data_IF_524875822693
#
_entry.id   IF_524875822693
#
_cell.length_a   1.000
_cell.length_b   1.000
_cell.length_c   1.000
_cell.angle_alpha   90.00
_cell.angle_beta   90.00
_cell.angle_gamma   90.00
#
_symmetry.space_group_name_H-M   'P 1'
#
loop_
_entity.id
_entity.type
_entity.pdbx_description
1 polymer ?
#
# COMPACT_ATOMS: atom_id res chain seq x y z
N UNK A 1 18.33 -5.65 -7.67
CA UNK A 1 17.96 -4.49 -7.54
C UNK A 1 16.22 -4.91 -8.07
N UNK A 2 15.08 -4.71 -7.68
CA UNK A 2 13.78 -4.86 -8.00
C UNK A 2 13.57 -3.57 -9.19
N UNK A 3 12.78 -3.85 -10.54
CA UNK A 3 12.51 -2.76 -11.33
C UNK A 3 11.96 -2.00 -10.60
N UNK A 4 12.27 -0.26 -10.91
CA UNK A 4 11.49 0.65 -10.96
C UNK A 4 10.00 0.40 -10.98
N UNK A 5 8.82 0.92 -9.83
CA UNK A 5 8.07 0.85 -10.34
C UNK A 5 6.85 2.31 -10.34
N UNK A 6 6.04 2.56 -11.84
CA UNK A 6 5.53 3.99 -11.44
C UNK A 6 5.00 4.10 -10.25
N UNK A 7 4.29 5.26 -9.93
CA UNK A 7 2.90 4.89 -8.65
C UNK A 7 1.98 4.68 -9.61
N UNK A 8 1.37 4.60 -10.55
CA UNK A 8 0.45 3.78 -11.02
C UNK A 8 0.82 1.90 -10.69
N UNK A 9 1.67 2.18 -11.45
CA UNK A 9 2.17 0.00 -11.46
C UNK A 9 2.41 -0.36 -9.85
N UNK A 10 2.59 0.74 -8.89
CA UNK A 10 2.38 0.39 -7.49
C UNK A 10 0.99 0.32 -6.96
N UNK A 11 -0.20 1.34 -7.06
CA UNK A 11 -1.19 1.05 -6.73
C UNK A 11 -1.88 0.09 -7.22
N UNK A 12 -2.11 -0.44 -8.84
CA UNK A 12 -2.52 -1.83 -9.42
C UNK A 12 -1.69 -2.94 -8.93
N UNK A 13 -0.45 -2.76 -7.99
CA UNK A 13 0.26 -4.07 -7.01
C UNK A 13 -0.77 -4.17 -6.15
N UNK A 14 -1.15 -2.63 -5.02
CA UNK A 14 -1.81 -3.13 -4.02
C UNK A 14 -3.03 -3.35 -4.61
N UNK A 15 -3.82 -2.95 -5.16
CA UNK A 15 -5.32 -3.45 -5.55
C UNK A 15 -5.67 -4.92 -6.13
N UNK A 16 -4.55 -5.02 -7.29
CA UNK A 16 -4.57 -6.65 -7.25
C UNK A 16 -4.52 -7.61 -5.79
N UNK A 17 -4.03 -7.07 -4.78
CA UNK A 17 -3.63 -7.97 -3.50
C UNK A 17 -4.78 -7.62 -2.32
N UNK A 18 -5.99 -6.90 -3.03
CA UNK A 18 -7.06 -6.69 -2.83
C UNK A 18 -7.38 -5.68 -1.20
N UNK A 19 -5.93 -4.70 -1.31
CA UNK A 19 -6.10 -3.53 -0.90
C UNK A 19 -6.91 -2.22 -1.27
N UNK A 20 -7.62 -1.87 -0.66
CA UNK A 20 -9.09 -1.03 -0.98
C UNK A 20 -8.18 0.58 -0.89
N UNK A 21 -8.54 1.47 -1.35
CA UNK A 21 -8.68 2.48 -1.71
C UNK A 21 -9.77 3.55 -1.86
N UNK A 22 -9.72 4.68 -0.62
CA UNK A 22 -11.03 5.12 -0.38
C UNK A 22 -10.90 6.83 -2.00
N UNK A 23 -9.64 6.60 -1.68
CA UNK A 23 -8.93 8.22 -2.81
C UNK A 23 -7.86 7.79 -3.31
N UNK A 24 -7.77 7.22 -4.52
CA UNK A 24 -6.29 6.56 -5.15
C UNK A 24 -5.52 7.80 -5.54
N UNK A 25 -5.99 8.94 -5.75
CA UNK A 25 -4.77 10.08 -6.30
C UNK A 25 -4.35 10.67 -4.48
N UNK A 26 -5.09 10.63 -3.43
CA UNK A 26 -4.48 11.13 -2.45
C UNK A 26 -3.49 9.67 -1.97
N UNK A 27 -3.74 8.70 -2.78
CA UNK A 27 -2.94 7.31 -2.08
C UNK A 27 -1.66 7.41 -3.04
N UNK A 28 -1.52 7.77 -4.12
CA UNK A 28 -0.17 8.73 -4.83
C UNK A 28 0.54 9.15 -4.01
N UNK A 29 -0.25 10.46 -3.90
CA UNK A 29 0.41 11.17 -3.22
C UNK A 29 1.20 11.08 -2.18
N UNK A 30 0.42 10.30 -1.33
CA UNK A 30 1.27 9.39 -0.07
C UNK A 30 2.14 8.72 -0.24
N UNK A 31 1.93 7.92 -1.50
CA UNK A 31 3.54 6.55 -1.64
C UNK A 31 4.79 7.56 -2.38
N UNK A 32 4.38 8.67 -3.06
CA UNK A 32 5.33 8.94 -3.67
C UNK A 32 5.87 9.89 -2.63
N UNK A 33 5.15 10.65 -1.43
CA UNK A 33 6.25 11.62 -0.21
C UNK A 33 6.72 10.61 0.82
N UNK A 34 6.34 9.29 0.91
CA UNK A 34 6.87 8.28 2.18
C UNK A 34 7.45 7.39 1.90
N UNK A 35 7.88 7.28 0.22
CA UNK A 35 8.69 6.21 -0.52
C UNK A 35 7.90 4.64 -0.23
N UNK A 36 7.20 4.34 -1.31
CA UNK A 36 6.82 2.97 -1.00
C UNK A 36 6.71 1.63 -0.22
N UNK A 37 8.96 1.21 -0.54
CA UNK A 37 9.26 0.60 0.26
C UNK A 37 8.93 0.77 1.87
N UNK A 38 8.75 2.30 2.17
CA UNK A 38 8.79 1.97 3.74
C UNK A 38 7.41 1.74 4.22
N UNK A 39 6.52 2.38 3.38
CA UNK A 39 5.00 2.41 3.75
C UNK A 39 4.39 0.76 3.53
N UNK A 40 5.13 -0.01 2.53
CA UNK A 40 4.16 -1.19 2.45
C UNK A 40 5.27 -2.29 2.70
N UNK A 41 6.32 -2.38 2.74
CA UNK A 41 7.16 -3.45 3.36
C UNK A 41 6.95 -3.79 4.63
N UNK A 42 6.94 -2.26 5.51
CA UNK A 42 7.08 -2.40 7.05
C UNK A 42 5.49 -3.02 7.84
N UNK A 43 4.82 -1.78 7.10
CA UNK A 43 3.63 -1.66 7.72
C UNK A 43 2.51 -2.62 7.36
N UNK A 44 2.40 -2.63 5.97
CA UNK A 44 1.05 -3.45 4.95
C UNK A 44 1.17 -4.64 5.10
N UNK A 45 2.60 -5.69 5.92
CA UNK A 45 2.05 -7.16 6.24
C UNK A 45 1.59 -7.25 7.38
N UNK A 46 1.08 -6.39 8.49
CA UNK A 46 -0.04 -7.00 9.66
C UNK A 46 -1.30 -6.45 9.17
N UNK A 47 -1.58 -6.19 7.55
CA UNK A 47 -3.03 -6.33 7.33
C UNK A 47 -3.04 -7.41 5.54
N UNK A 48 -2.04 -8.52 6.07
CA UNK A 48 -1.56 -9.22 5.29
C UNK A 48 -2.45 -10.98 5.69
N UNK A 49 -3.12 -11.20 5.15
CA UNK A 49 -3.96 -12.86 5.30
C UNK A 49 -2.92 -13.97 4.58
N UNK A 50 -1.94 -13.61 4.03
CA UNK A 50 -1.16 -14.63 3.39
C UNK A 50 0.16 -13.14 2.88
N UNK A 51 1.32 -13.70 1.71
CA UNK A 51 2.16 -13.45 1.26
C UNK A 51 1.53 -12.46 0.16
N UNK A 52 1.29 -11.38 0.19
CA UNK A 52 1.21 -10.04 -0.92
C UNK A 52 -0.51 -10.08 -1.67
N UNK A 53 -1.11 -10.80 0.24
CA UNK A 53 -3.01 -10.67 0.23
C UNK A 53 -3.06 -10.28 1.43
N UNK A 54 -3.89 -8.96 0.98
CA UNK A 54 -4.66 -7.96 2.40
C UNK A 54 -5.79 -8.73 2.75
N UNK A 55 -6.21 -8.89 4.09
CA UNK A 55 -7.32 -9.43 4.56
C UNK A 55 -8.45 -8.14 4.17
N UNK A 56 -9.41 -9.20 3.68
CA UNK A 56 -10.87 -8.64 3.36
C UNK A 56 -11.20 -7.14 3.73
N UNK A 57 -11.43 -6.11 3.18
CA UNK A 57 -12.08 -4.67 3.71
C UNK A 57 -10.75 -4.12 4.20
N UNK A 58 -9.24 -4.68 4.26
CA UNK A 58 -8.52 -3.45 4.11
C UNK A 58 -8.10 -2.63 3.57
N UNK A 59 -8.03 -0.83 3.84
CA UNK A 59 -8.19 -0.14 3.47
C UNK A 59 -6.87 0.52 3.40
N UNK A 60 -5.79 1.41 2.48
CA UNK A 60 -4.87 2.21 2.57
C UNK A 60 -4.49 2.81 3.55
N UNK A 61 -5.68 3.47 4.12
CA UNK A 61 -5.91 4.17 5.07
C UNK A 61 -5.37 3.41 6.82
N UNK A 62 -5.96 2.37 7.06
CA UNK A 62 -5.83 1.29 8.08
C UNK A 62 -4.12 1.12 7.60
N UNK A 63 -3.44 1.24 6.90
CA UNK A 63 -1.90 0.91 6.97
C UNK A 63 -1.35 2.27 6.99
N UNK A 64 -1.79 3.50 7.06
CA UNK A 64 -1.52 5.11 7.37
C UNK A 64 -1.46 5.13 8.68
N UNK A 65 -2.49 4.43 8.79
CA UNK A 65 -2.39 4.59 10.47
C UNK A 65 -1.03 4.18 11.46
N UNK A 66 -0.52 3.31 10.92
CA UNK A 66 0.47 2.61 11.82
C UNK A 66 1.62 3.35 10.90
N UNK A 67 1.94 3.94 10.09
CA UNK A 67 3.23 4.63 9.48
C UNK A 67 3.17 5.95 10.21
N UNK A 68 2.30 6.65 10.67
CA UNK A 68 2.19 7.93 11.28
C UNK A 68 2.85 8.06 12.76
N UNK A 69 2.41 7.03 13.68
CA UNK A 69 2.92 6.59 14.83
C UNK A 69 4.28 5.89 14.80
#
# INVERSE_FOLDING_TARGET
MKPFKTIDEQINILETRGLIFNDVEMAKIYLLRNNYYNVVNMYSKFFQSEENKYIEGTYFENIKTLHIY
#
